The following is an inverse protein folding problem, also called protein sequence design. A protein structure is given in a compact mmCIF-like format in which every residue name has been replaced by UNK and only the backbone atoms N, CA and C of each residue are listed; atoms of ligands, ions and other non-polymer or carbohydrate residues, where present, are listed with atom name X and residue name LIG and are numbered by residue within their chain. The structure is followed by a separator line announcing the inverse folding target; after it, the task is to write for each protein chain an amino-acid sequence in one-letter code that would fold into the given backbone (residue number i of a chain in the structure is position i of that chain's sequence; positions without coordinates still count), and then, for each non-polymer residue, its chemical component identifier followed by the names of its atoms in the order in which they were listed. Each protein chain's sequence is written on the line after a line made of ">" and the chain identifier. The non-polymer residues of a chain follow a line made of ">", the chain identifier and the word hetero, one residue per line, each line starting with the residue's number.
data_IF_363402331306
#
_entry.id   IF_363402331306
#
_cell.length_a   1.000
_cell.length_b   1.000
_cell.length_c   1.000
_cell.angle_alpha   90.00
_cell.angle_beta   90.00
_cell.angle_gamma   90.00
#
_symmetry.space_group_name_H-M   'P 1'
#
loop_
_entity.id
_entity.type
_entity.pdbx_description
1 polymer ?
#
# COMPACT_ATOMS: atom_id res chain seq x y z
N UNK A 1 8.25 1.49 -5.03
CA UNK A 1 6.17 1.17 -4.84
C UNK A 1 6.37 -0.56 -5.32
N UNK A 2 5.92 -1.24 -4.88
CA UNK A 2 6.17 -3.13 -4.65
C UNK A 2 4.75 -3.05 -5.57
N UNK A 3 4.33 -4.01 -6.41
CA UNK A 3 3.39 -4.27 -7.34
C UNK A 3 2.77 -6.07 -6.98
N UNK A 4 1.62 -5.88 -6.29
CA UNK A 4 0.94 -7.63 -5.79
C UNK A 4 -0.38 -7.73 -6.34
N UNK A 5 -0.31 -8.72 -6.27
CA UNK A 5 -1.63 -9.23 -6.69
C UNK A 5 -2.78 -9.27 -5.31
N UNK A 6 -2.07 -9.16 -4.14
CA UNK A 6 -3.09 -9.05 -2.93
C UNK A 6 -2.40 -8.08 -1.73
N UNK A 7 -2.82 -6.66 -0.93
CA UNK A 7 -2.52 -6.04 -0.22
C UNK A 7 -2.28 -6.62 1.52
N UNK A 8 -3.05 -7.75 1.32
CA UNK A 8 -3.56 -8.16 3.10
C UNK A 8 -2.46 -7.80 3.82
N UNK A 9 -1.16 -8.60 3.83
CA UNK A 9 -0.13 -8.45 4.79
C UNK A 9 0.73 -7.11 4.66
N UNK A 10 0.37 -6.35 3.46
CA UNK A 10 1.12 -5.07 2.92
C UNK A 10 0.73 -4.18 4.06
N UNK A 11 -0.84 -3.70 4.21
CA UNK A 11 -1.54 -2.99 5.12
C UNK A 11 -1.11 -3.46 7.02
N UNK A 12 -0.75 -4.12 7.37
CA UNK A 12 -0.57 -4.27 8.52
C UNK A 12 1.08 -4.33 9.16
N UNK A 13 1.99 -3.96 8.00
CA UNK A 13 3.41 -4.20 8.13
C UNK A 13 3.68 -3.06 9.12
N UNK A 14 2.96 -1.61 9.34
CA UNK A 14 3.55 -0.71 9.95
C UNK A 14 1.84 0.39 10.28
N UNK A 15 1.98 0.82 11.44
CA UNK A 15 1.03 2.04 12.17
C UNK A 15 0.49 2.66 10.80
N UNK A 16 1.52 3.55 9.67
CA UNK A 16 1.54 4.42 9.31
C UNK A 16 1.12 4.12 7.72
N UNK A 17 0.72 2.63 7.64
CA UNK A 17 0.55 2.31 6.46
C UNK A 17 -1.19 2.72 5.98
N UNK A 18 -1.65 2.97 4.97
CA UNK A 18 -3.01 3.34 4.77
C UNK A 18 -3.26 2.90 3.46
N UNK A 19 -4.49 2.26 3.38
CA UNK A 19 -5.34 1.97 2.14
C UNK A 19 -6.19 3.41 1.31
N UNK A 20 -5.22 3.40 -0.11
CA UNK A 20 -6.65 4.64 -0.55
C UNK A 20 -6.89 3.97 -1.98
N UNK A 21 -8.04 4.49 -2.71
CA UNK A 21 -8.16 4.22 -4.05
C UNK A 21 -7.59 5.35 -4.41
N UNK A 22 -7.37 5.30 -6.02
CA UNK A 22 -6.58 6.54 -6.51
C UNK A 22 -6.74 5.94 -8.43
N UNK A 23 -7.05 6.79 -8.96
CA UNK A 23 -7.84 5.91 -10.18
C UNK A 23 -8.29 5.16 -10.63
N UNK A 24 -9.40 4.00 -10.45
CA UNK A 24 -9.54 2.88 -9.71
C UNK A 24 -8.38 2.00 -9.22
N UNK A 25 -7.61 2.07 -8.91
CA UNK A 25 -6.60 1.58 -8.30
C UNK A 25 -6.10 1.60 -6.83
N UNK A 26 -6.18 0.30 -5.96
CA UNK A 26 -5.82 0.72 -4.67
C UNK A 26 -4.82 0.33 -4.62
N UNK A 27 -4.43 1.15 -3.32
CA UNK A 27 -2.81 1.94 -3.11
C UNK A 27 -2.33 1.26 -1.32
N UNK A 28 -1.31 0.91 -1.25
CA UNK A 28 -1.10 1.27 0.31
C UNK A 28 0.03 2.03 0.21
N UNK A 29 -0.34 3.02 1.26
CA UNK A 29 0.53 4.26 1.23
C UNK A 29 1.40 4.34 2.25
N UNK A 30 2.49 4.92 2.37
CA UNK A 30 2.89 5.62 4.14
C UNK A 30 4.09 6.74 3.57
N UNK A 31 3.49 7.69 4.32
CA UNK A 31 4.02 8.91 4.15
C UNK A 31 5.56 8.94 5.17
N UNK A 32 5.68 8.37 6.20
CA UNK A 32 6.81 8.29 6.99
C UNK A 32 7.66 7.60 5.92
N UNK A 33 7.47 6.26 5.87
CA UNK A 33 8.38 5.16 5.18
C UNK A 33 8.02 4.74 3.74
N UNK A 34 8.60 5.14 2.80
CA UNK A 34 8.53 5.35 1.62
C UNK A 34 8.63 3.74 0.68
N UNK A 35 9.18 2.84 2.09
CA UNK A 35 9.43 1.34 1.40
C UNK A 35 8.19 0.40 1.74
N UNK A 36 7.06 1.13 2.25
CA UNK A 36 5.72 0.39 2.27
C UNK A 36 5.39 0.31 1.61
N UNK A 37 5.06 1.66 0.39
CA UNK A 37 4.00 1.70 -0.55
C UNK A 37 4.07 0.83 -1.49
N UNK A 38 2.94 -0.20 -1.56
CA UNK A 38 2.47 -1.01 -2.76
C UNK A 38 1.55 -0.58 -3.73
N UNK A 39 0.95 -1.32 -4.57
CA UNK A 39 -0.43 -1.04 -5.64
C UNK A 39 -0.72 -2.71 -5.90
N UNK A 40 -2.23 -2.76 -5.87
CA UNK A 40 -2.66 -4.29 -6.23
C UNK A 40 -3.13 -3.76 -7.85
N UNK A 41 -2.44 -4.90 -8.55
CA UNK A 41 -2.52 -4.83 -9.42
C UNK A 41 -1.24 -4.86 -10.81
#
# INVERSE_FOLDING_TARGET
>A
MKVVSSLKSLKKRDKDCQIVQRRGKIFVINKKNKRFKAKQG
#
